data_IF_709171891896
#
_entry.id   IF_709171891896
#
_cell.length_a   1.000
_cell.length_b   1.000
_cell.length_c   1.000
_cell.angle_alpha   90.00
_cell.angle_beta   90.00
_cell.angle_gamma   90.00
#
_symmetry.space_group_name_H-M   'P 1'
#
loop_
_entity.id
_entity.type
_entity.pdbx_description
1 polymer ?
#
# COMPACT_ATOMS: atom_id res chain seq x y z
N UNK A 1 -9.54 -2.77 -10.17
CA UNK A 1 -8.50 -1.55 -10.65
C UNK A 1 -9.32 -0.43 -11.14
N UNK A 2 -10.07 -0.66 -12.54
CA UNK A 2 -10.87 0.64 -13.38
C UNK A 2 -11.84 1.03 -12.58
N UNK A 3 -12.57 -0.26 -11.99
CA UNK A 3 -13.40 0.79 -10.81
C UNK A 3 -13.45 1.40 -9.56
N UNK A 4 -12.25 0.84 -9.13
CA UNK A 4 -11.96 2.11 -8.23
C UNK A 4 -11.38 3.25 -8.81
N UNK A 5 -10.76 3.55 -9.50
CA UNK A 5 -10.01 4.62 -10.33
C UNK A 5 -11.51 5.38 -10.69
N UNK A 6 -12.56 4.70 -11.14
CA UNK A 6 -14.01 6.03 -11.80
C UNK A 6 -14.31 6.10 -9.97
N UNK A 7 -14.36 5.19 -9.14
CA UNK A 7 -15.16 5.93 -7.68
C UNK A 7 -14.08 6.99 -7.07
N UNK A 8 -12.54 6.92 -7.46
CA UNK A 8 -12.02 8.43 -6.80
C UNK A 8 -11.93 9.54 -7.70
N UNK A 9 -12.79 9.18 -9.10
CA UNK A 9 -12.99 10.14 -10.11
C UNK A 9 -14.37 10.57 -9.47
N UNK A 10 -14.88 10.32 -9.61
CA UNK A 10 -16.81 10.75 -9.03
C UNK A 10 -16.99 10.93 -7.96
N UNK A 11 -15.60 10.79 -6.72
CA UNK A 11 -15.39 11.95 -5.24
C UNK A 11 -14.58 13.18 -6.26
N UNK A 12 -14.00 13.65 -7.10
CA UNK A 12 -13.30 14.46 -7.54
C UNK A 12 -11.72 14.20 -6.69
N UNK A 13 -11.23 13.33 -6.60
CA UNK A 13 -9.83 13.01 -6.03
C UNK A 13 -8.46 13.20 -7.26
N UNK A 14 -7.86 14.22 -6.65
CA UNK A 14 -6.63 14.28 -7.43
C UNK A 14 -6.15 12.94 -8.68
N UNK A 15 -5.67 13.27 -9.35
CA UNK A 15 -4.94 11.68 -10.09
C UNK A 15 -3.04 11.51 -9.07
N UNK A 16 -2.59 12.56 -9.23
CA UNK A 16 -1.59 12.61 -8.33
C UNK A 16 -1.48 12.17 -6.87
N UNK A 17 -0.60 11.29 -6.65
CA UNK A 17 -0.43 10.92 -5.07
C UNK A 17 -1.36 9.73 -5.09
N UNK A 18 -2.02 9.18 -5.82
CA UNK A 18 -2.73 8.11 -5.54
C UNK A 18 -2.01 7.15 -5.32
N UNK A 19 -2.51 6.02 -4.59
CA UNK A 19 -1.53 4.97 -4.11
C UNK A 19 -2.33 3.57 -4.17
N UNK A 20 -2.41 2.34 -4.55
CA UNK A 20 -2.95 0.94 -4.38
C UNK A 20 -2.14 -0.05 -3.63
N UNK A 21 -2.54 -0.62 -3.04
CA UNK A 21 -2.31 -1.58 -2.12
C UNK A 21 -2.56 -2.98 -2.39
N UNK A 22 -2.38 -3.82 -3.07
CA UNK A 22 -2.76 -5.40 -2.78
C UNK A 22 -1.79 -6.42 -2.02
N UNK A 23 -2.59 -7.70 -1.77
CA UNK A 23 -1.53 -8.74 -1.74
C UNK A 23 -0.63 -9.37 -2.57
N UNK A 24 0.08 -10.33 -2.53
CA UNK A 24 1.12 -11.22 -3.78
C UNK A 24 0.49 -11.70 -4.39
N UNK A 25 -0.61 -12.24 -4.23
CA UNK A 25 -1.54 -13.26 -4.97
C UNK A 25 -1.86 -12.34 -6.07
N UNK A 26 -2.55 -10.87 -5.91
CA UNK A 26 -3.11 -10.08 -6.88
C UNK A 26 -1.86 -9.37 -8.15
N UNK A 27 -0.59 -9.69 -7.56
CA UNK A 27 0.47 -9.18 -8.56
C UNK A 27 0.70 -10.93 -9.14
N UNK A 28 0.47 -11.67 -8.88
CA UNK A 28 0.44 -13.36 -9.22
C UNK A 28 0.10 -13.06 -10.14
N UNK A 29 -1.36 -13.27 -9.93
CA UNK A 29 -2.12 -12.55 -11.62
C UNK A 29 -2.27 -11.20 -12.70
N UNK A 30 -1.40 -10.27 -11.98
CA UNK A 30 -1.37 -9.66 -13.27
C UNK A 30 0.22 -9.79 -14.03
N UNK A 31 1.35 -10.36 -13.30
CA UNK A 31 2.14 -11.30 -14.01
C UNK A 31 1.99 -12.48 -15.11
N UNK A 32 0.55 -12.96 -15.17
CA UNK A 32 0.47 -13.95 -16.10
C UNK A 32 0.11 -13.26 -17.63
N UNK A 33 0.69 -14.25 -18.18
CA UNK A 33 1.17 -13.87 -19.94
C UNK A 33 -0.52 -13.20 -20.25
N UNK A 34 -1.63 -13.66 -19.81
CA UNK A 34 -3.22 -13.57 -20.25
C UNK A 34 -3.17 -11.53 -19.74
N UNK A 35 -2.60 -11.28 -19.09
CA UNK A 35 -3.00 -9.98 -18.26
C UNK A 35 -1.84 -8.97 -19.57
N UNK A 36 -1.55 -9.66 -20.60
CA UNK A 36 -0.61 -8.62 -21.65
C UNK A 36 0.25 -7.44 -20.83
N UNK A 37 0.83 -7.43 -19.63
CA UNK A 37 1.12 -6.70 -19.05
C UNK A 37 3.32 -6.73 -19.13
N UNK A 38 3.41 -8.09 -19.54
CA UNK A 38 4.31 -8.87 -20.16
C UNK A 38 5.23 -8.30 -21.29
N UNK A 39 4.28 -7.83 -22.46
CA UNK A 39 4.29 -7.96 -23.52
C UNK A 39 4.93 -6.40 -23.15
N UNK A 40 6.31 -6.58 -24.20
CA UNK A 40 6.79 -5.59 -24.82
C UNK A 40 6.28 -4.53 -25.36
N UNK A 41 5.62 -5.25 -26.74
CA UNK A 41 4.40 -3.97 -27.53
C UNK A 41 3.47 -3.14 -26.36
N UNK A 42 3.17 -3.86 -25.74
CA UNK A 42 1.85 -2.58 -24.70
C UNK A 42 2.82 -1.90 -23.85
N UNK A 43 4.29 -2.11 -23.37
CA UNK A 43 4.67 -1.24 -22.71
C UNK A 43 5.74 -0.14 -23.17
N UNK A 44 5.75 -0.14 -24.67
CA UNK A 44 6.28 1.43 -24.98
C UNK A 44 7.74 0.60 -25.21
N UNK A 45 8.21 -0.41 -25.38
CA UNK A 45 10.07 -0.37 -25.02
C UNK A 45 10.58 -0.69 -23.51
N UNK A 46 9.90 0.40 -22.77
CA UNK A 46 10.57 0.76 -21.42
C UNK A 46 10.26 0.07 -20.39
N UNK A 47 10.75 -1.14 -19.96
CA UNK A 47 10.49 -1.83 -18.93
C UNK A 47 9.53 -2.96 -19.04
N UNK A 48 10.55 -3.95 -18.87
CA UNK A 48 9.37 -5.72 -18.60
C UNK A 48 9.25 -5.62 -16.99
N UNK A 49 7.49 -6.30 -16.93
CA UNK A 49 7.78 -6.72 -15.31
C UNK A 49 8.63 -8.08 -15.16
N UNK A 50 9.25 -8.67 -15.23
CA UNK A 50 10.76 -9.62 -15.42
C UNK A 50 11.79 -8.33 -14.70
N UNK A 51 11.50 -7.43 -14.65
CA UNK A 51 12.56 -6.85 -13.91
C UNK A 51 11.68 -6.05 -12.67
N UNK A 52 10.33 -6.40 -12.15
CA UNK A 52 9.72 -6.02 -11.22
C UNK A 52 9.22 -4.71 -11.36
N UNK A 53 9.87 -4.18 -12.28
CA UNK A 53 9.67 -2.60 -12.89
C UNK A 53 8.05 -2.04 -13.53
N UNK A 54 7.11 -2.42 -13.20
CA UNK A 54 5.99 -1.93 -14.07
C UNK A 54 6.19 -0.79 -14.55
N UNK A 55 6.22 -0.03 -15.83
CA UNK A 55 6.75 0.70 -16.73
C UNK A 55 6.09 2.36 -15.68
N UNK A 56 7.21 3.04 -15.01
CA UNK A 56 7.29 4.07 -14.33
C UNK A 56 6.53 4.11 -12.85
N UNK A 57 6.04 2.64 -12.45
CA UNK A 57 5.62 1.97 -11.37
C UNK A 57 4.26 2.36 -11.18
N UNK A 58 3.86 3.22 -12.04
CA UNK A 58 2.00 3.90 -12.07
C UNK A 58 1.37 2.91 -12.99
N UNK A 59 0.07 2.24 -12.74
CA UNK A 59 -1.02 1.41 -13.08
C UNK A 59 -2.05 2.52 -13.59
N UNK A 60 -2.84 3.01 -14.25
CA UNK A 60 -3.88 3.57 -14.28
C UNK A 60 -3.87 4.81 -13.45
N UNK A 61 -2.86 5.25 -13.14
CA UNK A 61 -2.47 6.33 -12.30
C UNK A 61 -2.07 6.25 -10.93
N UNK A 62 -2.13 4.93 -10.82
CA UNK A 62 -1.71 4.66 -9.26
C UNK A 62 -0.49 4.27 -9.32
N UNK A 63 0.31 4.51 -7.94
CA UNK A 63 1.58 3.85 -7.53
C UNK A 63 1.47 2.81 -6.85
N UNK A 64 2.00 2.00 -7.24
CA UNK A 64 1.52 0.38 -6.82
C UNK A 64 2.63 -0.77 -5.72
N UNK A 65 2.18 -1.03 -4.68
CA UNK A 65 2.40 -0.94 -3.43
C UNK A 65 2.26 -2.71 -3.38
N UNK A 66 2.64 -3.36 -2.78
CA UNK A 66 2.83 -4.47 -2.35
C UNK A 66 2.78 -5.51 -1.10
N UNK A 67 1.68 -5.71 -0.38
CA UNK A 67 1.55 -5.93 1.34
C UNK A 67 1.71 -7.24 1.47
N UNK A 68 1.85 -7.66 2.50
CA UNK A 68 1.23 -9.40 3.23
C UNK A 68 0.38 -9.05 4.28
N UNK A 69 0.43 -7.99 4.69
CA UNK A 69 -0.51 -7.21 6.35
C UNK A 69 -2.17 -7.17 5.70
N UNK A 70 -2.24 -7.05 4.36
CA UNK A 70 -3.69 -7.05 4.46
C UNK A 70 -4.30 -8.20 4.62
N UNK A 71 -5.27 -8.27 5.70
CA UNK A 71 -5.86 -9.57 6.15
C UNK A 71 -6.62 -9.77 4.98
N UNK A 72 -6.65 -11.20 4.16
CA UNK A 72 -7.63 -12.17 3.87
C UNK A 72 -8.97 -12.05 4.66
N UNK A 73 -9.97 -11.96 4.31
CA UNK A 73 -11.21 -12.22 4.61
C UNK A 73 -11.56 -14.18 4.55
N UNK A 74 -11.04 -14.77 3.92
CA UNK A 74 -11.20 -16.15 3.65
C UNK A 74 -9.72 -16.49 2.35
N UNK A 75 -10.32 -18.08 2.31
CA UNK A 75 -9.00 -18.35 1.45
C UNK A 75 -8.85 -18.12 0.02
N UNK A 76 -10.46 -17.96 -0.86
CA UNK A 76 -10.70 -17.58 -1.76
C UNK A 76 -10.86 -16.23 -2.18
N UNK A 77 -10.85 -15.11 -1.25
CA UNK A 77 -10.66 -13.53 -1.41
C UNK A 77 -9.60 -12.67 -0.90
N UNK A 78 -8.64 -12.35 -1.82
CA UNK A 78 -8.13 -11.24 -1.92
C UNK A 78 -8.73 -10.05 -1.45
N UNK A 79 -8.05 -8.55 -0.06
CA UNK A 79 -8.43 -7.70 -0.60
C UNK A 79 -7.29 -6.54 -1.15
N UNK A 80 -7.88 -5.38 -1.69
CA UNK A 80 -6.69 -4.57 -1.91
C UNK A 80 -7.80 -2.91 -1.36
N UNK A 81 -6.34 -2.27 -1.55
CA UNK A 81 -7.15 -0.61 -1.10
C UNK A 81 -6.51 0.23 -2.22
N UNK A 82 -7.41 1.13 -2.50
CA UNK A 82 -6.73 2.32 -3.51
C UNK A 82 -7.22 3.29 -2.49
N UNK A 83 -6.15 4.34 -2.82
CA UNK A 83 -6.88 6.02 -2.17
C UNK A 83 -5.68 6.79 -2.59
N UNK A 84 -5.40 8.42 -2.12
CA UNK A 84 -4.67 9.20 -2.68
C UNK A 84 -3.85 9.41 -0.87
N UNK A 85 -2.76 10.26 -1.04
CA UNK A 85 -2.35 10.26 0.37
C UNK A 85 -2.89 11.24 1.45
N UNK A 86 -3.69 12.42 0.60
CA UNK A 86 -4.93 12.93 1.72
C UNK A 86 -5.82 12.27 2.63
N UNK A 87 -5.88 11.11 2.08
CA UNK A 87 -7.09 9.63 3.05
C UNK A 87 -6.41 9.99 4.42
N UNK A 88 -5.05 9.69 4.75
CA UNK A 88 -4.75 9.15 5.50
C UNK A 88 -3.97 10.29 6.76
N UNK A 89 -4.31 10.69 7.85
CA UNK A 89 -2.97 11.34 8.54
C UNK A 89 -2.34 10.77 9.94
N UNK A 90 -0.75 10.35 9.68
CA UNK A 90 0.05 10.05 10.86
C UNK A 90 0.54 10.82 11.52
N UNK A 91 0.26 10.25 13.12
CA UNK A 91 1.29 11.64 13.88
C UNK A 91 2.07 10.50 14.81
N UNK A 92 3.52 11.10 15.18
CA UNK A 92 4.20 10.37 15.93
C UNK A 92 4.95 10.98 16.82
N UNK A 93 4.99 10.62 17.90
CA UNK A 93 6.26 11.92 18.59
C UNK A 93 7.28 10.73 20.07
N UNK A 94 8.38 11.44 19.53
CA UNK A 94 9.08 10.06 20.94
C UNK A 94 9.45 11.63 22.33
N UNK A 95 8.66 10.99 23.21
CA UNK A 95 8.20 11.80 24.35
C UNK A 95 8.85 12.14 25.10
N UNK A 96 9.70 11.19 25.29
CA UNK A 96 10.78 11.09 26.88
C UNK A 96 11.69 9.69 26.47
N UNK A 97 12.72 9.65 26.50
CA UNK A 97 14.20 9.12 26.52
C UNK A 97 14.55 9.34 28.10
N UNK A 98 15.02 7.78 29.11
CA UNK A 98 15.53 8.04 29.83
C UNK A 98 16.10 6.94 30.44
N UNK A 99 17.48 7.38 30.93
CA UNK A 99 18.60 6.71 31.55
C UNK A 99 18.46 6.43 32.86
N UNK A 100 18.08 4.86 33.08
CA UNK A 100 18.13 4.28 34.73
C UNK A 100 18.98 3.39 35.32
N UNK A 101 19.62 3.33 36.47
CA UNK A 101 20.34 2.76 36.94
C UNK A 101 19.52 1.52 36.82
N UNK A 102 20.03 -0.14 36.75
CA UNK A 102 19.40 -1.05 37.06
C UNK A 102 19.88 -1.59 38.46
N UNK A 103 18.56 -1.28 39.51
CA UNK A 103 18.73 -1.71 40.88
C UNK A 103 19.26 -3.25 41.48
N UNK A 104 19.16 -4.23 39.92
CA UNK A 104 19.29 -5.35 40.39
C UNK A 104 20.64 -5.82 39.43
N UNK A 105 21.47 -5.13 38.87
CA UNK A 105 22.54 -5.48 38.17
C UNK A 105 23.53 -4.05 38.29
N UNK A 106 25.07 -4.28 37.70
CA UNK A 106 25.86 -2.98 37.50
C UNK A 106 25.63 -2.92 35.96
N UNK A 107 24.19 -2.17 35.24
CA UNK A 107 24.00 -2.06 34.86
C UNK A 107 23.06 -0.95 34.41
N UNK A 108 22.85 -0.08 33.29
CA UNK A 108 21.91 1.23 33.03
C UNK A 108 20.95 0.78 31.85
N UNK A 109 20.15 0.79 32.00
CA UNK A 109 18.05 0.39 31.56
C UNK A 109 18.17 1.59 30.34
N UNK A 110 18.75 2.04 29.19
CA UNK A 110 17.58 3.20 28.63
C UNK A 110 16.61 2.40 27.82
N UNK A 111 15.54 3.22 28.15
CA UNK A 111 13.94 3.58 27.84
C UNK A 111 13.77 4.32 27.02
N UNK A 112 12.54 4.22 26.04
CA UNK A 112 11.83 5.24 25.22
C UNK A 112 10.46 5.28 25.16
N UNK A 113 9.46 6.40 25.61
CA UNK A 113 8.35 6.11 24.89
C UNK A 113 8.20 6.82 23.27
N UNK A 114 7.46 5.89 22.54
CA UNK A 114 7.30 6.27 21.20
C UNK A 114 5.85 5.97 21.39
N UNK A 115 4.84 7.29 21.18
CA UNK A 115 3.50 7.16 21.06
C UNK A 115 3.31 7.77 19.41
N UNK A 116 2.70 7.25 18.59
CA UNK A 116 2.02 7.32 17.12
C UNK A 116 0.55 6.60 17.50
N UNK A 117 -0.19 7.29 16.42
CA UNK A 117 -1.52 7.21 15.92
C UNK A 117 -1.46 7.53 14.52
N UNK A 118 -2.50 6.92 14.04
CA UNK A 118 -3.17 6.81 12.98
C UNK A 118 -4.63 7.44 12.01
N UNK A 119 -5.24 8.05 11.71
CA UNK A 119 -6.86 7.98 11.46
C UNK A 119 -6.90 8.35 9.92
N UNK A 120 -7.59 7.67 9.32
CA UNK A 120 -8.72 8.37 8.31
C UNK A 120 -9.04 9.30 8.52
N UNK A 121 -8.51 10.66 7.17
CA UNK A 121 -9.56 11.60 7.74
C UNK A 121 -10.43 12.32 6.49
N UNK A 122 -10.32 11.61 5.60
CA UNK A 122 -11.05 12.01 3.99
C UNK A 122 -11.57 10.17 3.83
N UNK A 123 -12.55 9.57 4.32
CA UNK A 123 -13.24 8.70 3.65
C UNK A 123 -13.36 8.03 2.06
N UNK A 124 -13.86 9.36 1.62
CA UNK A 124 -13.79 9.96 0.51
C UNK A 124 -12.78 10.08 -0.87
N UNK A 125 -11.17 9.70 -0.29
CA UNK A 125 -10.64 9.37 -0.99
C UNK A 125 -9.89 7.89 -0.67
N UNK A 126 -10.53 7.22 -0.02
CA UNK A 126 -10.01 6.10 -0.03
C UNK A 126 -11.20 4.88 -0.47
N UNK A 127 -10.90 3.80 -0.86
CA UNK A 127 -11.83 2.90 -1.38
C UNK A 127 -11.05 1.17 -1.33
N UNK A 128 -11.74 0.28 -0.61
CA UNK A 128 -11.38 -1.02 -0.51
C UNK A 128 -12.43 -1.71 -1.74
N UNK A 129 -11.72 -3.07 -2.18
CA UNK A 129 -12.14 -3.94 -2.87
C UNK A 129 -12.09 -5.28 -2.38
N UNK A 130 -12.72 -6.13 -2.36
CA UNK A 130 -12.34 -7.62 -2.65
C UNK A 130 -12.19 -8.26 -4.11
N UNK A 131 -11.43 -9.35 -4.45
CA UNK A 131 -11.13 -9.98 -5.73
C UNK A 131 -10.92 -11.95 -5.30
N UNK A 132 -11.47 -12.20 -6.15
CA UNK A 132 -11.53 -13.68 -5.83
C UNK A 132 -10.58 -14.05 -6.90
N UNK A 133 -9.81 -15.02 -6.76
CA UNK A 133 -8.73 -15.72 -7.83
C UNK A 133 -9.49 -16.99 -7.92
N UNK A 134 -9.73 -17.12 -8.90
CA UNK A 134 -10.56 -18.61 -9.36
C UNK A 134 -9.03 -19.50 -10.27
#
# INVERSE_FOLDING_TARGET
MGRMARLLDEQNVPEEGRWFVASPDFYEVLGQSSSKLLSVDYNGGQGSIRNGLVSSGKLRGFSMYKSNNIAATSNAAGKCLAGHISSTATAQSITSTEVLRDPSSFGDIVRGLHVYGAKVLRDEAIVGAFYGID
#
